data_IF_092326926442
#
_entry.id   IF_092326926442
#
_cell.length_a   1.000
_cell.length_b   1.000
_cell.length_c   1.000
_cell.angle_alpha   90.00
_cell.angle_beta   90.00
_cell.angle_gamma   90.00
#
_symmetry.space_group_name_H-M   'P 1'
#
loop_
_entity.id
_entity.type
_entity.pdbx_description
1 polymer ?
#
# COMPACT_ATOMS: atom_id res chain seq x y z
N UNK A 1 -5.37 -13.55 -15.56
CA UNK A 1 -4.83 -13.44 -15.19
C UNK A 1 -4.32 -13.39 -14.71
N UNK A 2 -4.08 -13.40 -14.15
CA UNK A 2 -3.11 -13.07 -13.60
C UNK A 2 -2.50 -13.97 -12.57
N UNK A 3 -2.31 -13.59 -12.63
CA UNK A 3 -1.85 -14.73 -12.02
C UNK A 3 -1.10 -13.90 -11.38
N UNK A 4 -0.38 -13.31 -11.06
CA UNK A 4 0.21 -13.68 -9.97
C UNK A 4 0.64 -14.41 -9.43
N UNK A 5 1.30 -14.20 -8.60
CA UNK A 5 1.82 -14.96 -7.67
C UNK A 5 0.96 -15.12 -6.26
N UNK A 6 0.64 -13.21 -6.49
CA UNK A 6 0.02 -12.97 -4.99
C UNK A 6 -1.30 -12.31 -5.02
N UNK A 7 -2.32 -12.37 -4.77
CA UNK A 7 -3.19 -11.21 -4.81
C UNK A 7 -3.05 -9.94 -4.08
N UNK A 8 -3.45 -9.31 -5.18
CA UNK A 8 -3.46 -7.55 -4.54
C UNK A 8 -5.06 -7.58 -3.84
N UNK A 9 -5.19 -6.66 -3.08
CA UNK A 9 -6.13 -6.38 -2.16
C UNK A 9 -6.01 -4.86 -2.41
N UNK A 10 -7.57 -4.42 -2.95
CA UNK A 10 -8.24 -3.20 -3.38
C UNK A 10 -8.97 -2.79 -2.16
N UNK A 11 -8.34 -2.02 -1.28
CA UNK A 11 -9.08 -1.96 0.44
C UNK A 11 -10.65 -0.82 -0.36
N UNK A 12 -11.61 -1.05 0.26
CA UNK A 12 -12.71 -0.37 -0.11
C UNK A 12 -12.44 1.03 0.58
N UNK A 13 -12.11 1.92 -0.53
CA UNK A 13 -11.47 3.10 -0.30
C UNK A 13 -10.20 3.13 -0.24
N UNK A 14 -9.83 3.83 -0.48
CA UNK A 14 -7.90 4.22 -0.14
C UNK A 14 -7.56 4.37 0.90
N UNK A 15 -6.38 3.49 1.44
CA UNK A 15 -6.17 3.98 2.84
C UNK A 15 -5.05 4.85 2.78
N UNK A 16 -5.14 5.84 3.91
CA UNK A 16 -4.53 7.08 4.07
C UNK A 16 -3.42 6.25 4.51
N UNK A 17 -1.98 6.98 4.23
CA UNK A 17 -0.67 6.60 4.50
C UNK A 17 0.09 8.03 4.68
N UNK A 18 1.38 8.04 5.54
CA UNK A 18 2.61 9.01 5.38
C UNK A 18 3.43 8.41 4.63
N UNK A 19 4.12 9.14 3.54
CA UNK A 19 5.30 9.30 2.72
C UNK A 19 6.34 10.01 3.27
N UNK A 20 7.41 8.75 3.37
CA UNK A 20 8.51 9.53 4.29
C UNK A 20 9.51 9.03 3.04
N UNK A 21 10.68 10.22 2.32
CA UNK A 21 11.59 10.15 2.24
C UNK A 21 12.76 11.49 2.20
N UNK A 22 13.54 11.12 1.40
CA UNK A 22 14.68 12.05 1.81
C UNK A 22 14.78 13.72 1.87
N UNK A 23 13.59 14.10 1.39
CA UNK A 23 13.21 15.37 1.27
C UNK A 23 11.99 15.70 2.25
N UNK A 24 11.72 14.77 2.95
CA UNK A 24 10.39 15.89 3.91
C UNK A 24 9.06 14.20 3.74
N UNK A 25 7.95 14.50 4.35
CA UNK A 25 6.96 13.12 4.42
C UNK A 25 6.08 14.11 3.50
N UNK A 26 4.86 13.17 3.14
CA UNK A 26 3.64 13.74 3.20
C UNK A 26 2.62 12.65 2.95
N UNK A 27 1.12 12.97 3.14
CA UNK A 27 0.14 12.64 3.09
C UNK A 27 -0.09 11.69 1.64
N UNK A 28 -0.23 10.62 1.69
CA UNK A 28 -0.79 9.84 0.38
C UNK A 28 -1.70 8.76 0.82
N UNK A 29 -2.24 7.96 -0.25
CA UNK A 29 -3.24 6.94 -0.41
C UNK A 29 -3.13 5.78 -0.87
N UNK A 30 -3.05 4.32 -0.44
CA UNK A 30 -2.93 3.12 -0.79
C UNK A 30 -3.97 3.03 -1.28
N UNK A 31 -3.71 2.29 -2.93
CA UNK A 31 -5.43 2.00 -3.11
C UNK A 31 -4.86 0.48 -4.13
N UNK A 32 -4.02 -0.19 -3.36
CA UNK A 32 -4.46 -1.93 -2.88
C UNK A 32 -2.76 -1.81 -2.55
N UNK A 33 -2.85 -3.27 -2.32
CA UNK A 33 -1.62 -3.47 -1.58
C UNK A 33 -1.60 -5.15 -1.14
N UNK A 34 -0.52 -5.63 -0.95
CA UNK A 34 0.21 -7.29 -1.48
C UNK A 34 1.23 -6.86 -0.22
N UNK A 35 1.71 -8.55 0.04
CA UNK A 35 2.83 -9.02 0.50
C UNK A 35 4.23 -8.24 -0.13
N UNK A 36 4.34 -7.64 -1.59
CA UNK A 36 5.12 -7.25 -2.19
C UNK A 36 5.38 -6.06 -2.23
N UNK A 37 4.23 -5.25 -2.30
CA UNK A 37 4.32 -4.29 -3.12
C UNK A 37 2.95 -3.56 -2.81
N UNK A 38 2.65 -2.24 -3.32
CA UNK A 38 1.50 -1.30 -3.22
C UNK A 38 1.23 -0.34 -4.92
N UNK A 39 0.10 0.01 -4.61
CA UNK A 39 0.41 1.40 -5.51
C UNK A 39 -0.52 2.47 -4.58
N UNK A 40 0.60 3.55 -4.81
CA UNK A 40 0.34 4.26 -3.70
C UNK A 40 -0.32 5.82 -4.85
N UNK A 41 -1.24 6.88 -4.09
CA UNK A 41 -1.52 8.10 -4.52
C UNK A 41 -1.08 9.00 -4.05
N UNK A 42 -0.28 9.67 -4.83
CA UNK A 42 0.33 11.05 -3.62
C UNK A 42 0.85 12.25 -4.58
N UNK A 43 1.20 13.83 -3.58
CA UNK A 43 1.19 14.75 -5.02
C UNK A 43 2.42 15.37 -5.51
N UNK A 44 3.51 14.25 -4.61
CA UNK A 44 4.93 15.09 -5.08
C UNK A 44 5.47 14.05 -6.36
N UNK A 45 6.45 14.31 -7.00
CA UNK A 45 7.25 13.51 -7.85
C UNK A 45 8.36 12.84 -6.99
N UNK A 46 8.32 11.99 -6.50
CA UNK A 46 9.50 11.32 -5.67
C UNK A 46 10.85 11.24 -7.01
N UNK A 47 10.46 10.65 -8.03
CA UNK A 47 11.02 10.13 -8.65
C UNK A 47 11.57 8.89 -8.96
N UNK A 48 12.26 8.06 -9.19
CA UNK A 48 12.43 6.51 -8.93
C UNK A 48 13.15 6.44 -8.19
N UNK A 49 12.89 6.39 -6.47
CA UNK A 49 13.53 6.77 -5.49
C UNK A 49 13.12 5.53 -4.16
N UNK A 50 13.52 5.58 -2.95
CA UNK A 50 13.50 5.36 -1.87
C UNK A 50 12.20 5.82 -0.52
N UNK A 51 11.43 5.18 -0.77
CA UNK A 51 10.41 6.08 -0.01
C UNK A 51 10.09 4.61 1.28
N UNK A 52 9.65 5.97 2.11
CA UNK A 52 9.15 4.91 3.87
C UNK A 52 7.21 4.85 3.65
N UNK A 53 6.64 4.13 3.57
CA UNK A 53 4.92 4.25 3.49
C UNK A 53 5.20 4.11 5.32
N UNK A 54 4.20 4.82 6.19
CA UNK A 54 3.76 4.42 6.99
C UNK A 54 2.45 4.46 7.31
N UNK A 55 1.93 3.39 7.98
CA UNK A 55 0.56 2.99 7.50
C UNK A 55 -0.16 2.78 9.11
N UNK A 56 -1.09 3.60 9.48
CA UNK A 56 -1.64 3.19 11.13
C UNK A 56 -3.10 2.66 11.04
N UNK A 57 -3.04 1.36 11.34
CA UNK A 57 -4.51 0.41 11.60
C UNK A 57 -4.81 0.38 12.74
N UNK A 58 -5.53 1.88 12.97
CA UNK A 58 -6.30 2.08 14.86
C UNK A 58 -7.48 0.78 14.86
N UNK A 59 -7.85 0.05 14.02
CA UNK A 59 -8.73 -0.68 14.53
C UNK A 59 -7.61 -1.90 14.90
N UNK A 60 -6.87 -2.28 14.08
CA UNK A 60 -5.89 -3.47 14.41
C UNK A 60 -5.00 -2.92 15.82
N UNK A 61 -4.57 -1.64 15.98
CA UNK A 61 -3.27 -1.19 17.15
C UNK A 61 -2.15 -1.86 16.45
N UNK A 62 -2.35 -1.28 15.00
CA UNK A 62 -1.23 -1.89 14.32
C UNK A 62 -0.51 -0.26 13.83
N UNK A 63 0.88 -0.62 13.95
CA UNK A 63 1.55 0.32 12.74
C UNK A 63 2.69 -0.23 12.31
N UNK A 64 2.60 0.08 10.81
CA UNK A 64 3.68 -0.27 10.07
C UNK A 64 4.37 0.93 9.46
N UNK A 65 5.33 0.44 9.17
CA UNK A 65 6.84 1.13 8.32
C UNK A 65 7.27 0.19 7.58
N UNK A 66 6.73 0.23 6.07
CA UNK A 66 7.21 -0.45 4.76
C UNK A 66 8.38 -0.05 3.71
N UNK A 67 9.77 0.17 4.31
CA UNK A 67 10.52 0.14 2.98
C UNK A 67 10.11 -0.01 1.38
N UNK A 68 10.17 0.74 0.61
CA UNK A 68 9.77 0.69 -0.33
C UNK A 68 10.77 1.26 -1.64
N UNK A 69 10.76 0.69 -2.53
CA UNK A 69 11.32 1.49 -4.15
C UNK A 69 9.98 1.68 -4.80
N UNK A 70 10.34 2.90 -5.44
CA UNK A 70 9.69 3.39 -6.81
C UNK A 70 9.63 2.83 -8.02
N UNK A 71 8.51 1.46 -8.60
CA UNK A 71 9.30 0.93 -9.33
C UNK A 71 8.72 1.72 -11.46
N UNK A 72 7.32 2.53 -11.22
CA UNK A 72 7.33 3.00 -11.85
C UNK A 72 6.59 4.85 -11.41
N UNK A 73 5.88 5.15 -12.39
CA UNK A 73 5.36 6.53 -12.00
C UNK A 73 4.07 6.83 -13.27
N UNK A 74 3.15 6.65 -12.76
CA UNK A 74 1.75 7.27 -13.53
C UNK A 74 1.36 8.79 -13.52
N UNK A 75 1.73 9.94 -14.24
CA UNK A 75 1.01 11.24 -14.02
C UNK A 75 -0.38 11.11 -14.51
N UNK A 76 -0.68 12.13 -13.47
CA UNK A 76 -2.69 11.87 -13.84
C UNK A 76 -2.41 13.65 -14.26
N UNK A 77 -3.03 13.83 -15.70
CA UNK A 77 -3.17 14.57 -16.27
C UNK A 77 -4.49 15.24 -15.68
N UNK A 78 -5.67 15.17 -14.85
CA UNK A 78 -6.96 15.32 -14.53
C UNK A 78 -6.95 15.52 -12.92
N UNK A 79 -5.66 14.86 -12.30
CA UNK A 79 -5.67 14.87 -10.79
C UNK A 79 -4.61 16.06 -10.27
N UNK A 80 -4.16 16.43 -9.38
CA UNK A 80 -3.49 16.53 -8.80
C UNK A 80 -2.28 16.13 -8.15
N UNK A 81 -2.62 14.71 -7.87
CA UNK A 81 -2.23 13.25 -7.59
C UNK A 81 -1.42 12.08 -8.77
N UNK A 82 0.15 11.56 -8.63
CA UNK A 82 0.11 10.46 -9.35
C UNK A 82 0.27 9.40 -8.61
N UNK A 83 0.33 8.16 -9.56
CA UNK A 83 0.00 7.16 -9.03
C UNK A 83 1.84 6.48 -9.43
N UNK A 84 2.37 5.12 -8.19
CA UNK A 84 3.24 5.19 -7.87
C UNK A 84 2.88 3.50 -7.91
N UNK A 85 4.07 3.01 -8.26
CA UNK A 85 3.60 1.58 -8.06
C UNK A 85 5.11 0.93 -7.26
N UNK A 86 4.99 0.49 -6.09
CA UNK A 86 6.16 0.13 -5.29
C UNK A 86 6.03 -1.25 -4.88
N UNK A 87 7.44 -1.70 -4.61
CA UNK A 87 7.53 -2.90 -4.17
C UNK A 87 8.32 -2.96 -2.91
N UNK A 88 8.08 -3.38 -1.48
CA UNK A 88 8.74 -3.07 -0.30
C UNK A 88 10.20 -3.87 -1.01
N UNK A 89 10.84 -3.70 0.31
CA UNK A 89 11.85 -3.73 0.52
C UNK A 89 12.52 -4.40 1.74
N UNK A 90 13.38 -5.68 1.78
CA UNK A 90 13.53 -6.57 3.10
C UNK A 90 12.69 -6.10 4.27
N UNK A 91 11.76 -6.80 4.27
CA UNK A 91 10.99 -6.44 5.72
C UNK A 91 11.66 -7.44 6.50
N UNK A 92 11.59 -6.72 7.68
CA UNK A 92 12.42 -7.67 8.70
C UNK A 92 11.06 -9.02 9.09
N UNK A 93 11.40 -10.10 9.81
CA UNK A 93 10.47 -10.85 9.88
C UNK A 93 9.12 -10.01 10.59
N UNK A 94 8.91 -9.42 11.57
CA UNK A 94 8.01 -8.74 12.63
C UNK A 94 7.62 -7.77 11.79
N UNK A 95 7.98 -7.07 10.76
CA UNK A 95 7.15 -5.98 9.65
C UNK A 95 6.20 -6.92 8.59
N UNK A 96 6.86 -8.21 8.32
CA UNK A 96 6.26 -9.04 7.54
C UNK A 96 4.72 -9.62 8.06
N UNK A 97 5.18 -10.14 9.00
CA UNK A 97 4.04 -10.95 10.14
C UNK A 97 2.59 -9.62 10.73
N UNK A 98 3.36 -8.55 10.37
CA UNK A 98 2.38 -7.28 11.12
C UNK A 98 1.45 -7.08 9.19
N UNK A 99 2.15 -7.11 8.31
CA UNK A 99 1.74 -6.50 7.18
C UNK A 99 0.88 -7.86 6.71
N UNK A 100 0.97 -9.30 6.80
CA UNK A 100 0.44 -10.00 6.56
C UNK A 100 -1.13 -10.15 7.46
N UNK A 101 -1.13 -9.69 8.41
CA UNK A 101 -2.15 -9.63 9.50
C UNK A 101 -2.89 -8.54 8.85
N UNK A 102 -2.38 -7.56 8.69
CA UNK A 102 -3.14 -6.14 7.85
C UNK A 102 -4.11 -6.73 6.22
N UNK A 103 -3.28 -7.22 5.39
CA UNK A 103 -3.89 -7.70 4.43
C UNK A 103 -4.80 -9.15 4.78
N UNK A 104 -5.03 -10.03 5.26
CA UNK A 104 -5.92 -10.48 6.25
C UNK A 104 -6.90 -9.81 6.69
N UNK A 105 -6.90 -8.82 7.48
CA UNK A 105 -7.67 -8.03 7.80
C UNK A 105 -8.36 -7.13 6.56
N UNK A 106 -7.98 -6.91 5.99
CA UNK A 106 -8.35 -5.93 4.15
C UNK A 106 -9.61 -6.78 3.49
N UNK A 107 -8.66 -8.53 3.47
CA UNK A 107 -9.69 -9.53 3.04
C UNK A 107 -10.96 -9.70 3.32
N UNK A 108 -10.71 -9.58 5.13
CA UNK A 108 -11.91 -10.34 5.59
C UNK A 108 -13.33 -9.04 5.31
N UNK A 109 -12.80 -7.37 5.73
CA UNK A 109 -13.38 -6.45 5.08
C UNK A 109 -13.89 -6.74 3.80
N UNK A 110 -13.17 -7.32 2.33
CA UNK A 110 -13.52 -7.07 1.62
C UNK A 110 -14.34 -8.72 1.11
N UNK A 111 -14.65 -9.42 1.40
CA UNK A 111 -15.51 -10.42 1.71
C UNK A 111 -16.92 -10.26 2.55
N UNK A 112 -16.44 -9.65 3.46
CA UNK A 112 -18.39 -9.27 4.10
C UNK A 112 -19.10 -8.17 3.35
N UNK A 113 -18.40 -7.73 1.98
CA UNK A 113 -19.30 -6.78 1.35
C UNK A 113 -19.26 -8.05 -0.23
N UNK A 114 -18.14 -8.56 -0.57
CA UNK A 114 -18.01 -9.29 -1.22
C UNK A 114 -19.06 -10.62 -1.23
N UNK A 115 -19.30 -10.34 -0.41
CA UNK A 115 -20.56 -11.40 -0.73
C UNK A 115 -19.81 -13.04 -0.57
N UNK A 116 -19.13 -12.82 0.18
CA UNK A 116 -18.52 -13.29 0.56
C UNK A 116 -18.41 -14.72 0.24
N UNK A 117 -18.84 -14.55 -0.11
CA UNK A 117 -17.92 -15.47 -0.42
C UNK A 117 -17.17 -15.80 -0.37
N UNK A 118 -17.67 -16.24 -0.61
CA UNK A 118 -17.10 -17.01 -0.54
C UNK A 118 -16.58 -17.74 0.23
N UNK A 119 -16.39 -17.45 0.03
CA UNK A 119 -16.24 -18.10 0.60
C UNK A 119 -15.89 -18.82 0.81
#
# INVERSE_FOLDING_TARGET
MEKRGEARLQPDGAIRCTVVWDKGREEGFIHNISSRGALLEASNDFGISRVQIVLDFEELGESLSLPASIRWHAVSPQNENDHYGLVFRSLDEETQVKLERVIEALAGRDYSFGGGAST
#
